data_IF_523403697331
#
_entry.id   IF_523403697331
#
_cell.length_a   1.000
_cell.length_b   1.000
_cell.length_c   1.000
_cell.angle_alpha   90.00
_cell.angle_beta   90.00
_cell.angle_gamma   90.00
#
_symmetry.space_group_name_H-M   'P 1'
#
loop_
_entity.id
_entity.type
_entity.pdbx_description
1 polymer ?
#
# COMPACT_ATOMS: atom_id res chain seq x y z
N UNK A 1 -12.14 8.37 2.18
CA UNK A 1 -10.40 8.83 2.22
C UNK A 1 -9.50 8.00 3.26
N UNK A 2 -8.55 8.03 2.36
CA UNK A 2 -7.94 7.08 3.10
C UNK A 2 -6.68 7.55 3.72
N UNK A 3 -6.46 6.70 4.56
CA UNK A 3 -5.31 6.97 5.61
C UNK A 3 -3.95 6.80 5.74
N UNK A 4 -3.58 6.43 4.02
CA UNK A 4 -2.29 6.78 3.91
C UNK A 4 -1.94 6.79 2.23
N UNK A 5 -2.26 8.24 2.15
CA UNK A 5 -2.70 8.66 0.58
C UNK A 5 -1.50 9.65 0.85
N UNK A 6 -0.60 9.69 -0.13
CA UNK A 6 0.25 11.00 -0.57
C UNK A 6 -0.62 12.52 -0.72
N UNK A 7 -0.45 13.67 0.06
CA UNK A 7 -1.60 14.72 -0.21
C UNK A 7 -1.09 15.61 -2.07
N UNK A 8 -0.38 14.55 -2.09
CA UNK A 8 0.39 15.32 -3.79
C UNK A 8 -0.63 15.00 -4.83
N UNK A 9 -0.42 13.43 -4.70
CA UNK A 9 -1.31 12.60 -5.78
C UNK A 9 -2.46 12.08 -5.67
N UNK A 10 -2.70 11.96 -4.01
CA UNK A 10 -4.01 11.16 -3.67
C UNK A 10 -3.84 9.69 -3.82
N UNK A 11 -2.87 8.98 -4.45
CA UNK A 11 -2.35 7.61 -4.18
C UNK A 11 -2.21 7.19 -2.81
N UNK A 12 -2.75 6.02 -2.66
CA UNK A 12 -2.06 5.24 -1.25
C UNK A 12 -0.41 5.16 -1.28
N UNK A 13 -0.33 5.33 -0.54
CA UNK A 13 1.39 4.36 0.41
C UNK A 13 1.54 3.40 -0.12
N UNK A 14 2.65 3.05 -0.59
CA UNK A 14 3.00 1.31 -0.49
C UNK A 14 3.92 1.07 0.21
N UNK A 15 4.28 -0.01 0.88
CA UNK A 15 5.54 -0.80 1.33
C UNK A 15 6.60 -1.74 -0.01
N UNK A 16 5.75 -1.80 -1.01
CA UNK A 16 5.96 -3.11 -1.97
C UNK A 16 5.76 -2.13 -3.37
N UNK A 17 5.15 -1.28 -3.68
CA UNK A 17 5.22 -0.38 -5.27
C UNK A 17 6.21 0.32 -4.74
N UNK A 18 7.27 0.68 -5.65
CA UNK A 18 8.63 1.89 -5.51
C UNK A 18 8.04 2.76 -5.87
N UNK A 19 7.11 3.52 -6.54
CA UNK A 19 6.56 4.54 -6.89
C UNK A 19 5.56 5.08 -5.71
N UNK A 20 4.94 4.30 -4.91
CA UNK A 20 4.16 4.69 -4.27
C UNK A 20 4.93 4.94 -2.62
N UNK A 21 6.32 4.13 -2.70
CA UNK A 21 6.89 3.84 -1.02
C UNK A 21 6.83 5.55 -0.69
N UNK A 22 6.69 5.75 0.56
CA UNK A 22 6.77 7.51 1.32
C UNK A 22 7.85 7.77 1.57
N UNK A 23 8.55 9.06 0.88
CA UNK A 23 9.95 9.69 0.74
C UNK A 23 9.47 11.09 2.25
N UNK A 24 10.21 10.60 3.35
CA UNK A 24 10.90 11.61 4.21
C UNK A 24 11.38 13.11 3.68
N UNK A 25 10.79 14.73 3.65
CA UNK A 25 11.34 15.89 3.38
C UNK A 25 12.03 15.90 4.84
N UNK A 26 12.69 17.00 4.71
CA UNK A 26 13.39 17.12 5.78
C UNK A 26 12.47 18.45 6.83
N UNK A 27 11.30 18.67 6.53
CA UNK A 27 10.10 19.23 7.50
C UNK A 27 9.29 17.73 8.04
N UNK A 28 9.80 16.69 7.98
CA UNK A 28 8.89 15.58 8.24
C UNK A 28 7.82 14.72 7.56
N UNK A 29 7.66 15.66 6.99
CA UNK A 29 6.37 15.35 5.73
C UNK A 29 6.79 14.75 4.98
N UNK A 30 5.75 13.07 4.26
CA UNK A 30 6.01 12.71 3.26
C UNK A 30 5.50 12.91 2.13
N UNK A 31 5.48 12.44 1.01
CA UNK A 31 5.71 12.43 -0.14
C UNK A 31 5.76 10.77 -1.11
N UNK A 32 5.14 10.39 -1.53
CA UNK A 32 5.21 9.18 -2.77
C UNK A 32 6.88 9.48 -3.32
N UNK A 33 7.70 8.32 -3.91
CA UNK A 33 8.56 8.44 -4.36
C UNK A 33 8.22 9.14 -5.56
N UNK A 34 7.61 8.44 -6.51
CA UNK A 34 7.17 9.13 -7.95
C UNK A 34 6.53 10.61 -7.70
N UNK A 35 6.17 11.17 -6.93
CA UNK A 35 5.71 12.55 -6.80
C UNK A 35 7.29 13.42 -6.46
N UNK A 36 7.91 12.91 -5.08
CA UNK A 36 8.93 13.16 -4.98
C UNK A 36 10.26 13.64 -6.27
N UNK A 37 10.10 12.40 -7.48
CA UNK A 37 11.12 12.84 -8.72
C UNK A 37 10.36 13.60 -9.79
N UNK A 38 9.25 13.49 -9.87
CA UNK A 38 7.92 15.17 -10.59
C UNK A 38 8.37 16.01 -9.80
N UNK A 39 8.83 16.37 -8.44
CA UNK A 39 8.80 17.66 -8.09
C UNK A 39 10.33 18.48 -7.94
N UNK A 40 11.35 17.45 -8.21
CA UNK A 40 12.53 18.06 -7.84
C UNK A 40 12.88 18.38 -9.04
N UNK A 41 13.76 19.81 -8.32
CA UNK A 41 14.14 20.71 -9.22
C UNK A 41 15.92 20.62 -8.70
N UNK A 42 16.59 20.64 -9.80
CA UNK A 42 18.24 21.08 -9.23
C UNK A 42 18.45 20.31 -8.23
N UNK A 43 17.79 19.08 -7.91
CA UNK A 43 18.37 18.20 -6.64
C UNK A 43 17.65 18.95 -5.44
N UNK A 44 16.41 19.70 -5.87
CA UNK A 44 15.86 20.41 -4.35
C UNK A 44 14.47 20.10 -4.63
N UNK A 45 13.40 19.71 -3.55
CA UNK A 45 11.82 19.38 -3.42
C UNK A 45 11.41 20.36 -2.58
N UNK A 46 10.65 21.34 -3.09
CA UNK A 46 9.77 22.30 -2.04
C UNK A 46 8.79 21.15 -1.69
N UNK A 47 8.51 21.23 -0.17
CA UNK A 47 7.21 20.60 0.29
C UNK A 47 5.95 21.43 0.31
N UNK A 48 4.99 20.86 -0.46
CA UNK A 48 3.91 21.80 -1.02
C UNK A 48 2.50 21.23 0.19
N UNK A 49 3.28 20.47 1.24
CA UNK A 49 2.24 20.17 2.38
C UNK A 49 2.44 21.21 3.45
N UNK A 50 3.89 21.60 3.57
CA UNK A 50 4.39 22.06 4.60
C UNK A 50 3.77 23.92 4.48
N UNK A 51 3.33 24.29 5.61
CA UNK A 51 2.62 25.80 4.97
C UNK A 51 4.21 26.96 5.71
N UNK A 52 5.31 26.33 5.66
CA UNK A 52 6.43 27.27 5.85
C UNK A 52 6.97 26.94 4.66
N UNK A 53 6.63 26.31 3.17
CA UNK A 53 7.76 26.21 2.23
C UNK A 53 8.95 25.65 2.05
N UNK A 54 8.91 24.54 3.28
CA UNK A 54 10.49 24.17 3.22
C UNK A 54 11.00 23.32 2.08
N UNK A 55 12.41 23.62 1.70
CA UNK A 55 12.97 22.92 0.97
C UNK A 55 13.64 21.88 1.44
N UNK A 56 13.79 20.67 0.70
CA UNK A 56 14.72 19.46 0.80
C UNK A 56 15.80 18.93 -0.61
N UNK A 57 16.79 19.03 0.21
CA UNK A 57 17.80 18.83 -0.72
C UNK A 57 17.84 17.35 -0.89
N UNK A 58 18.47 17.01 -2.28
CA UNK A 58 18.44 15.14 -2.65
C UNK A 58 19.53 14.94 -2.21
N UNK A 59 20.25 13.68 -1.95
CA UNK A 59 21.50 13.58 -2.44
C UNK A 59 21.79 13.51 -3.67
N UNK A 60 22.74 13.55 -4.36
CA UNK A 60 23.17 13.07 -6.11
C UNK A 60 22.28 12.84 -6.78
N UNK A 61 21.21 14.30 -6.53
CA UNK A 61 20.13 14.66 -7.23
C UNK A 61 18.78 12.97 -7.59
N UNK A 62 18.94 11.77 -6.69
CA UNK A 62 18.29 10.70 -6.62
C UNK A 62 17.30 10.57 -5.57
N UNK A 63 16.21 10.67 -5.94
CA UNK A 63 14.96 10.39 -4.90
C UNK A 63 15.09 9.40 -4.00
N UNK A 64 15.61 7.98 -4.54
CA UNK A 64 15.34 7.10 -3.56
C UNK A 64 16.64 7.07 -2.74
N UNK A 65 17.70 7.89 -2.79
CA UNK A 65 18.13 8.36 -1.08
C UNK A 65 17.58 9.15 -0.22
N UNK A 66 16.59 9.63 -0.48
CA UNK A 66 15.42 10.43 0.70
C UNK A 66 15.20 8.84 1.51
N UNK A 67 15.13 9.22 2.58
CA UNK A 67 14.57 8.65 3.95
C UNK A 67 13.34 7.89 3.67
N UNK A 68 13.39 6.72 3.46
CA UNK A 68 11.79 5.82 3.49
C UNK A 68 10.90 6.08 4.91
N UNK A 69 9.86 6.35 5.19
CA UNK A 69 9.28 6.46 5.95
C UNK A 69 8.56 5.06 6.72
N UNK A 70 9.72 4.54 7.28
CA UNK A 70 9.41 2.93 7.69
C UNK A 70 8.33 2.79 8.97
N UNK A 71 8.06 3.64 9.40
CA UNK A 71 6.76 3.45 11.03
C UNK A 71 5.44 3.39 9.89
N UNK A 72 5.71 4.47 9.02
CA UNK A 72 4.35 4.52 7.84
C UNK A 72 3.74 3.12 6.90
N UNK A 73 5.41 2.64 6.67
CA UNK A 73 5.30 1.08 6.08
C UNK A 73 4.99 0.20 6.45
N UNK A 74 5.30 -0.06 7.82
CA UNK A 74 5.09 -0.78 8.81
C UNK A 74 3.44 -0.92 9.44
N UNK A 75 2.87 0.47 9.28
CA UNK A 75 1.87 0.43 9.73
C UNK A 75 0.75 0.31 8.56
N UNK A 76 1.32 0.36 7.23
CA UNK A 76 0.54 0.02 6.03
C UNK A 76 0.07 -1.22 6.37
N UNK A 77 1.07 -2.02 6.33
CA UNK A 77 1.58 -3.59 6.48
C UNK A 77 0.40 -4.21 7.37
N UNK A 78 0.61 -3.32 8.44
CA UNK A 78 -0.61 -4.17 9.91
C UNK A 78 -2.08 -3.86 8.96
N UNK A 79 -1.79 -2.36 8.68
CA UNK A 79 -3.69 -2.79 8.44
C UNK A 79 -4.11 -2.86 7.18
N UNK A 80 -3.05 -3.47 5.83
CA UNK A 80 -3.66 -4.33 4.79
C UNK A 80 -3.65 -5.81 5.92
N UNK A 81 -2.81 -6.12 6.88
CA UNK A 81 -3.55 -7.63 6.99
C UNK A 81 -4.83 -7.65 7.78
N UNK A 82 -5.14 -6.49 8.65
CA UNK A 82 -6.54 -6.26 9.11
C UNK A 82 -7.38 -6.31 8.34
N UNK A 83 -7.32 -5.52 7.14
CA UNK A 83 -8.26 -4.76 5.86
C UNK A 83 -9.12 -6.35 5.43
N UNK A 84 -10.36 -6.03 5.27
CA UNK A 84 -11.04 -7.38 4.90
C UNK A 84 -10.29 -7.60 3.44
N UNK A 85 -9.86 -9.06 3.30
CA UNK A 85 -9.17 -9.53 2.12
C UNK A 85 -10.18 -9.27 1.09
N UNK A 86 -10.50 -8.25 -0.14
CA UNK A 86 -11.42 -8.87 -1.36
C UNK A 86 -10.90 -10.42 -1.98
N UNK A 87 -11.76 -10.51 -2.66
CA UNK A 87 -11.92 -11.66 -3.38
C UNK A 87 -11.64 -11.42 -4.34
N UNK A 88 -10.57 -12.28 -5.23
CA UNK A 88 -9.58 -12.20 -5.94
C UNK A 88 -10.46 -11.99 -7.30
N UNK A 89 -11.35 -13.35 -7.46
CA UNK A 89 -12.39 -13.15 -8.43
C UNK A 89 -13.41 -12.13 -8.00
N UNK A 90 -13.78 -11.81 -7.58
CA UNK A 90 -14.72 -10.62 -7.42
C UNK A 90 -14.43 -9.30 -6.49
N UNK A 91 -14.03 -8.38 -7.05
CA UNK A 91 -14.07 -7.22 -6.31
C UNK A 91 -14.33 -6.66 -5.53
N UNK A 92 -15.90 -6.87 -5.36
CA UNK A 92 -16.50 -5.81 -4.52
C UNK A 92 -16.79 -7.07 -3.41
N UNK A 93 -16.81 -8.37 -3.66
CA UNK A 93 -17.27 -9.07 -2.46
C UNK A 93 -16.12 -9.42 -1.32
N UNK A 94 -16.21 -9.45 0.06
CA UNK A 94 -14.96 -9.92 0.69
C UNK A 94 -14.86 -11.17 0.76
N UNK A 95 -13.71 -11.17 1.18
CA UNK A 95 -12.72 -12.85 1.10
C UNK A 95 -13.21 -12.88 2.57
N UNK A 96 -14.24 -13.26 3.07
CA UNK A 96 -14.91 -13.66 4.77
C UNK A 96 -14.35 -15.06 4.45
N UNK A 97 -13.83 -16.22 3.60
CA UNK A 97 -13.92 -17.24 4.10
C UNK A 97 -12.19 -17.81 3.71
N UNK A 98 -12.18 -18.93 4.55
CA UNK A 98 -10.45 -19.71 4.41
C UNK A 98 -10.83 -20.67 4.31
N UNK A 99 -10.10 -21.64 3.16
CA UNK A 99 -10.40 -22.76 3.29
C UNK A 99 -9.01 -23.89 3.93
N UNK A 100 -9.91 -24.55 5.00
CA UNK A 100 -8.76 -25.13 5.51
C UNK A 100 -8.54 -26.55 5.16
N UNK A 101 -9.15 -27.37 4.11
CA UNK A 101 -9.48 -28.47 3.74
C UNK A 101 -7.57 -28.76 3.81
N UNK A 102 -6.77 -29.84 3.93
CA UNK A 102 -5.39 -30.22 4.10
C UNK A 102 -4.60 -30.68 2.95
N UNK A 103 -5.64 -31.37 1.86
CA UNK A 103 -5.25 -31.36 1.02
C UNK A 103 -6.10 -30.91 -0.47
N UNK A 104 -6.11 -29.65 0.21
CA UNK A 104 -6.42 -28.44 -1.05
C UNK A 104 -4.98 -27.74 -1.92
N UNK A 105 -5.68 -28.16 -3.63
CA UNK A 105 -3.67 -27.91 -3.99
C UNK A 105 -4.04 -26.63 -4.23
N UNK A 106 -5.25 -25.65 -4.13
CA UNK A 106 -4.92 -24.35 -4.44
C UNK A 106 -3.77 -23.06 -3.82
N UNK A 107 -3.47 -22.34 -4.39
CA UNK A 107 -2.49 -21.99 -3.12
C UNK A 107 -3.48 -20.31 -2.37
N UNK A 108 -4.23 -20.28 -3.07
CA UNK A 108 -5.39 -19.09 -2.64
C UNK A 108 -6.60 -20.12 -1.95
N UNK A 109 -6.23 -19.78 -0.46
CA UNK A 109 -7.30 -19.96 -0.08
C UNK A 109 -8.06 -19.37 0.75
N UNK A 110 -8.09 -18.06 0.49
CA UNK A 110 -9.12 -16.66 1.35
C UNK A 110 -10.07 -16.69 -0.71
N UNK A 111 -11.21 -16.74 0.10
CA UNK A 111 -12.48 -16.61 -0.63
C UNK A 111 -13.86 -16.03 -0.28
N UNK A 112 -14.78 -15.38 -1.41
CA UNK A 112 -16.15 -14.48 -0.92
C UNK A 112 -17.18 -15.98 -0.50
N UNK A 113 -17.93 -15.65 -0.57
CA UNK A 113 -19.32 -16.12 -0.18
C UNK A 113 -20.01 -17.15 -1.73
N UNK A 114 -19.77 -16.14 -2.71
CA UNK A 114 -19.99 -16.90 -4.03
C UNK A 114 -19.23 -17.86 -4.23
N UNK A 115 -17.77 -17.54 -4.10
CA UNK A 115 -16.71 -18.75 -4.16
C UNK A 115 -16.90 -19.75 -3.36
N UNK A 116 -17.35 -19.37 -2.24
CA UNK A 116 -17.46 -21.02 -1.24
C UNK A 116 -18.55 -22.18 -1.96
N UNK A 117 -19.88 -21.34 -2.39
CA UNK A 117 -20.51 -21.68 -2.98
C UNK A 117 -20.47 -22.68 -4.11
N UNK A 118 -19.97 -21.87 -5.47
CA UNK A 118 -19.61 -22.07 -6.66
C UNK A 118 -18.18 -21.98 -7.22
N UNK A 119 -17.33 -21.93 -6.67
CA UNK A 119 -15.79 -21.41 -6.64
C UNK A 119 -15.01 -23.49 -6.48
N UNK A 120 -13.44 -22.97 -6.66
CA UNK A 120 -13.15 -24.53 -6.88
C UNK A 120 -12.85 -25.16 -5.23
N UNK A 121 -13.42 -24.71 -4.27
CA UNK A 121 -13.29 -24.94 -2.98
C UNK A 121 -14.47 -25.81 -2.27
N UNK A 122 -15.46 -25.46 -3.28
CA UNK A 122 -16.95 -25.95 -3.34
C UNK A 122 -16.67 -27.56 -2.61
N UNK A 123 -17.74 -27.36 -1.28
CA UNK A 123 -17.03 -28.55 -0.50
C UNK A 123 -16.31 -29.31 0.20
N UNK A 124 -15.27 -28.31 0.23
CA UNK A 124 -14.41 -28.06 1.24
C UNK A 124 -14.99 -27.65 2.36
N UNK A 125 -14.12 -27.94 3.48
CA UNK A 125 -13.92 -27.17 5.19
C UNK A 125 -13.59 -26.37 5.12
N UNK A 126 -14.18 -24.72 5.14
CA UNK A 126 -14.13 -23.49 5.57
C UNK A 126 -14.14 -22.98 7.65
N UNK A 127 -13.34 -22.20 7.09
CA UNK A 127 -13.60 -20.84 8.29
C UNK A 127 -13.73 -19.95 7.77
N UNK A 128 -14.98 -19.03 8.74
CA UNK A 128 -15.78 -17.76 8.29
C UNK A 128 -14.61 -16.98 9.79
#
# INVERSE_FOLDING_TARGET
MALFECKVCNENYSDVDESHVPRVLTCGHSICQSCAAKQMSNSLILCKTCPEETITKVRDGDVRNLQKNFGLMQTIEMFQQDLPLKCKEHQYNLAEFVCIEPDCPSIDKSMCRACEEFGVHTGHVMRG
#
